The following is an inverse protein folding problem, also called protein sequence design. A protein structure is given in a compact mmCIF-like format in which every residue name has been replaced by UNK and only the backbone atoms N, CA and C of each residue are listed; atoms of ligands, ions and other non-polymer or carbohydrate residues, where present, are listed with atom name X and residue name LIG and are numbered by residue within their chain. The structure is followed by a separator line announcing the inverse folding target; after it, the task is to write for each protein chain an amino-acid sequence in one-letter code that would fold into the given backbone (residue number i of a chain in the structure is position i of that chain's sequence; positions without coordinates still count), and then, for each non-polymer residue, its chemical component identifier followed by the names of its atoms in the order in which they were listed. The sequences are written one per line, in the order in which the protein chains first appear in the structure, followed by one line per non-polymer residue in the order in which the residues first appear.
data_IF_040826081146
#
_entry.id   IF_040826081146
#
_cell.length_a   1.000
_cell.length_b   1.000
_cell.length_c   1.000
_cell.angle_alpha   90.00
_cell.angle_beta   90.00
_cell.angle_gamma   90.00
#
_symmetry.space_group_name_H-M   'P 1'
#
loop_
_entity.id
_entity.type
_entity.pdbx_description
1 polymer ?
#
# COMPACT_ATOMS: atom_id res chain seq x y z
N UNK A 1 -6.66 2.28 6.71
CA UNK A 1 -7.57 1.97 7.88
C UNK A 1 -7.11 0.37 7.83
N UNK A 2 -6.57 -0.49 7.22
CA UNK A 2 -6.06 -2.05 6.76
C UNK A 2 -4.89 -1.71 8.05
N UNK A 3 -3.52 -1.19 8.30
CA UNK A 3 -3.09 -1.33 8.93
C UNK A 3 -3.73 -1.11 10.54
N UNK A 4 -4.42 -0.45 11.04
CA UNK A 4 -4.87 0.05 11.77
C UNK A 4 -5.67 -1.05 12.61
N UNK A 5 -6.67 -1.58 11.70
CA UNK A 5 -7.61 -2.45 12.10
C UNK A 5 -6.70 -4.29 12.14
N UNK A 6 -5.27 -3.90 11.52
CA UNK A 6 -4.40 -5.03 12.21
C UNK A 6 -3.73 -5.14 12.93
N UNK A 7 -3.85 -3.82 13.96
CA UNK A 7 -3.77 -4.06 15.18
C UNK A 7 -2.10 -3.04 15.48
N UNK A 8 -1.54 -2.33 14.09
CA UNK A 8 -0.69 -0.99 14.29
C UNK A 8 -1.31 0.55 14.48
N UNK A 9 0.04 1.16 15.23
CA UNK A 9 -0.95 2.62 15.49
C UNK A 9 -0.53 3.06 14.24
N UNK A 10 -1.11 4.40 13.94
CA UNK A 10 -1.09 4.85 12.34
C UNK A 10 -1.14 5.95 12.60
N UNK A 11 -0.48 6.74 12.29
CA UNK A 11 -0.24 8.12 11.30
C UNK A 11 -0.57 8.39 10.45
N UNK A 12 -1.33 9.83 9.57
CA UNK A 12 -1.74 9.67 7.88
C UNK A 12 -1.37 11.15 7.78
N UNK A 13 -0.51 11.22 6.84
CA UNK A 13 -0.09 12.36 6.31
C UNK A 13 -0.63 12.71 5.02
N UNK A 14 -1.36 13.55 4.86
CA UNK A 14 -2.32 13.78 3.26
C UNK A 14 -2.28 15.56 3.77
N UNK A 15 -3.53 16.30 2.16
CA UNK A 15 -4.23 16.92 2.79
C UNK A 15 -5.23 16.39 2.41
N UNK A 16 -6.13 17.32 2.56
CA UNK A 16 -8.16 17.01 2.05
C UNK A 16 -8.83 18.37 2.27
N UNK A 17 -9.69 18.59 1.57
CA UNK A 17 -10.46 19.88 0.84
C UNK A 17 -11.14 20.15 1.93
N UNK A 18 -11.50 21.50 2.38
CA UNK A 18 -12.86 21.70 3.79
C UNK A 18 -14.05 21.40 2.96
N UNK A 19 -14.37 20.10 2.31
CA UNK A 19 -15.82 20.28 2.02
C UNK A 19 -15.81 18.85 3.06
N UNK A 20 -17.52 18.33 2.72
CA UNK A 20 -17.98 17.10 2.80
C UNK A 20 -17.31 15.79 2.93
N UNK A 21 -16.49 15.79 1.91
CA UNK A 21 -15.68 14.63 1.27
C UNK A 21 -14.67 14.71 2.70
N UNK A 22 -13.81 15.84 2.83
CA UNK A 22 -13.12 16.01 3.78
C UNK A 22 -13.68 15.89 5.41
N UNK A 23 -14.67 16.47 5.40
CA UNK A 23 -15.31 16.08 6.79
C UNK A 23 -15.70 13.91 7.00
N UNK A 24 -16.09 13.82 5.89
CA UNK A 24 -16.13 12.31 5.83
C UNK A 24 -14.99 11.61 6.15
N UNK A 25 -13.79 11.90 5.61
CA UNK A 25 -12.97 11.71 5.75
C UNK A 25 -11.97 11.52 7.29
N UNK A 26 -12.17 12.95 7.58
CA UNK A 26 -11.83 12.94 9.16
C UNK A 26 -12.55 12.48 10.34
N UNK A 27 -13.63 12.12 10.10
CA UNK A 27 -14.84 11.37 10.56
C UNK A 27 -14.62 9.87 10.71
N UNK A 28 -14.31 9.34 9.26
CA UNK A 28 -13.54 7.79 9.49
C UNK A 28 -12.27 7.98 10.29
N UNK A 29 -11.34 8.85 10.03
CA UNK A 29 -9.89 8.67 10.83
C UNK A 29 -9.94 8.12 12.39
N UNK A 30 -10.89 9.15 12.73
CA UNK A 30 -11.58 9.39 14.48
C UNK A 30 -12.08 7.83 14.82
N UNK A 31 -13.04 7.71 14.23
CA UNK A 31 -13.68 6.27 14.34
C UNK A 31 -12.85 5.33 14.07
N UNK A 32 -11.94 4.94 13.43
CA UNK A 32 -10.83 3.98 13.45
C UNK A 32 -9.31 4.15 14.26
N UNK A 33 -9.51 5.23 14.63
CA UNK A 33 -8.17 5.59 15.64
C UNK A 33 -6.67 6.08 15.13
N UNK A 34 -7.18 6.74 13.67
CA UNK A 34 -6.39 7.09 12.98
C UNK A 34 -5.61 8.22 13.46
N UNK A 35 -4.48 8.55 13.59
CA UNK A 35 -3.53 9.91 13.99
C UNK A 35 -3.52 10.31 12.76
N UNK A 36 -4.41 11.87 12.89
CA UNK A 36 -4.59 12.89 11.69
C UNK A 36 -3.69 14.05 12.65
N UNK A 37 -2.28 14.29 13.11
CA UNK A 37 -2.25 15.24 13.53
C UNK A 37 -1.50 15.95 12.15
N UNK A 38 -0.85 15.05 11.10
CA UNK A 38 -0.23 15.70 9.66
C UNK A 38 -1.47 15.33 8.37
N UNK A 39 -2.86 15.76 9.04
CA UNK A 39 -3.98 15.68 7.94
C UNK A 39 -4.14 17.21 8.15
N UNK A 40 -3.75 17.74 6.67
CA UNK A 40 -4.17 19.12 6.44
C UNK A 40 -5.22 19.73 5.54
N UNK A 41 -6.48 20.37 6.14
CA UNK A 41 -7.86 20.81 5.69
C UNK A 41 -6.99 22.27 4.74
N UNK A 42 -7.33 22.24 3.15
CA UNK A 42 -6.98 22.94 2.79
C UNK A 42 -8.03 24.00 1.80
N UNK A 43 -8.84 25.28 1.92
CA UNK A 43 -9.76 25.83 1.43
C UNK A 43 -10.29 26.04 -0.12
N UNK A 44 -9.41 25.66 -0.64
CA UNK A 44 -9.25 26.13 -1.89
C UNK A 44 -9.63 24.93 -3.32
N UNK A 45 -9.49 23.62 -2.67
CA UNK A 45 -9.21 22.63 -3.48
C UNK A 45 -10.17 21.37 -2.73
N UNK A 46 -10.68 20.99 -3.72
CA UNK A 46 -11.63 19.35 -3.13
C UNK A 46 -10.80 18.51 -2.62
N UNK A 47 -11.49 17.83 -1.99
CA UNK A 47 -10.39 16.28 -1.26
C UNK A 47 -10.61 15.53 -2.34
N UNK A 48 -9.93 14.67 -2.30
CA UNK A 48 -9.38 13.39 -3.60
C UNK A 48 -10.91 12.44 -3.47
N UNK A 49 -11.19 12.28 -4.86
CA UNK A 49 -12.52 11.44 -4.67
C UNK A 49 -12.06 10.22 -6.19
N UNK A 50 -12.63 8.91 -6.04
CA UNK A 50 -12.70 8.32 -7.14
C UNK A 50 -14.44 7.30 -7.58
N UNK A 51 -14.29 7.39 -8.58
CA UNK A 51 -15.80 7.22 -9.12
C UNK A 51 -15.77 5.91 -9.84
N UNK A 52 -16.04 4.27 -9.48
CA UNK A 52 -15.59 3.37 -9.97
C UNK A 52 -17.03 3.10 -10.78
N UNK A 53 -17.15 2.78 -11.75
CA UNK A 53 -17.86 2.58 -12.76
C UNK A 53 -17.67 0.83 -13.57
N UNK A 54 -18.51 -0.07 -12.72
CA UNK A 54 -18.52 -1.11 -12.86
C UNK A 54 -19.68 -1.63 -14.08
N UNK A 55 -19.47 -2.26 -15.17
CA UNK A 55 -20.19 -3.07 -16.38
C UNK A 55 -20.44 -4.41 -15.24
N UNK A 56 -22.27 -4.28 -15.10
CA UNK A 56 -22.87 -5.12 -14.66
C UNK A 56 -22.60 -6.91 -15.22
N UNK A 57 -22.88 -6.39 -16.89
CA UNK A 57 -22.84 -7.80 -17.48
C UNK A 57 -21.43 -8.46 -17.33
N UNK A 58 -20.30 -7.61 -17.39
CA UNK A 58 -18.66 -8.34 -17.38
C UNK A 58 -17.99 -8.30 -16.50
N UNK A 59 -18.48 -7.46 -15.25
CA UNK A 59 -17.71 -7.50 -13.84
C UNK A 59 -16.55 -6.38 -14.28
N UNK A 60 -15.96 -6.02 -15.53
CA UNK A 60 -14.89 -5.04 -15.86
C UNK A 60 -15.64 -3.66 -15.06
N UNK A 61 -14.50 -3.03 -14.59
CA UNK A 61 -14.45 -1.67 -14.21
C UNK A 61 -13.77 -0.42 -14.75
N UNK A 62 -13.64 0.36 -14.20
CA UNK A 62 -13.07 1.62 -14.70
C UNK A 62 -12.69 2.40 -13.53
N UNK A 63 -11.98 3.25 -13.43
CA UNK A 63 -11.56 3.80 -12.15
C UNK A 63 -11.49 5.56 -12.16
N UNK A 64 -12.37 6.29 -11.90
CA UNK A 64 -11.90 7.59 -12.70
C UNK A 64 -11.38 8.37 -10.92
N UNK A 65 -10.20 8.44 -11.12
CA UNK A 65 -9.38 9.63 -9.90
C UNK A 65 -9.22 10.80 -10.39
N UNK A 66 -9.55 11.65 -9.11
CA UNK A 66 -9.76 13.08 -9.11
C UNK A 66 -8.58 13.38 -7.92
N UNK A 67 -7.41 13.59 -7.83
CA UNK A 67 -6.36 13.32 -6.95
C UNK A 67 -6.86 14.43 -5.86
N UNK A 68 -7.58 15.69 -6.09
CA UNK A 68 -7.97 16.72 -5.42
C UNK A 68 -7.08 17.25 -4.65
N UNK A 69 -7.17 17.42 -3.25
CA UNK A 69 -6.29 18.32 -2.04
C UNK A 69 -4.94 17.47 -1.83
N UNK A 70 -5.08 16.03 -2.45
CA UNK A 70 -3.98 15.76 -2.17
C UNK A 70 -2.97 15.92 -3.01
N UNK A 71 -3.08 16.28 -4.16
CA UNK A 71 -2.15 16.33 -5.42
C UNK A 71 -0.96 18.00 -5.11
N UNK A 72 -2.42 18.82 -4.17
CA UNK A 72 -1.38 20.07 -3.93
C UNK A 72 -0.29 19.69 -2.69
N UNK A 73 0.10 18.48 -1.96
CA UNK A 73 1.35 18.14 -1.14
C UNK A 73 2.44 19.10 -1.65
N UNK A 74 3.02 19.08 -0.82
CA UNK A 74 4.83 19.71 -1.26
C UNK A 74 5.98 18.85 -0.75
N UNK A 75 6.92 19.26 -0.95
CA UNK A 75 7.93 17.82 0.03
C UNK A 75 7.86 18.64 1.21
N UNK A 76 7.81 19.78 1.66
CA UNK A 76 8.02 20.52 2.96
C UNK A 76 6.71 20.01 4.05
N UNK A 77 5.86 19.61 3.45
CA UNK A 77 5.07 18.90 4.12
C UNK A 77 5.58 17.76 4.53
N UNK A 78 5.91 16.62 4.18
CA UNK A 78 7.22 15.69 5.02
C UNK A 78 8.19 15.96 5.88
N UNK A 79 8.66 17.57 5.75
CA UNK A 79 9.75 17.94 6.59
C UNK A 79 8.61 18.72 8.07
N UNK A 80 7.47 18.72 7.74
CA UNK A 80 6.43 18.98 8.90
C UNK A 80 6.29 17.67 9.63
N UNK A 81 5.82 16.72 8.80
CA UNK A 81 5.75 15.92 9.71
C UNK A 81 6.75 14.70 10.22
N UNK A 82 8.07 15.01 10.20
CA UNK A 82 9.06 14.54 10.52
C UNK A 82 9.61 14.09 11.54
N UNK A 83 8.54 14.88 12.74
CA UNK A 83 8.80 14.10 14.47
C UNK A 83 7.68 12.64 14.52
N UNK A 84 6.51 13.10 13.91
CA UNK A 84 5.98 12.10 13.26
C UNK A 84 6.59 10.31 12.62
N UNK A 85 7.12 10.70 11.83
CA UNK A 85 8.19 10.11 10.94
C UNK A 85 8.66 9.41 11.33
N UNK A 86 9.89 9.89 12.52
CA UNK A 86 11.34 9.35 13.18
C UNK A 86 10.64 8.65 14.00
N UNK A 87 9.05 8.73 14.60
CA UNK A 87 8.79 7.89 15.89
C UNK A 87 8.03 6.42 15.46
N UNK A 88 7.96 6.23 14.26
CA UNK A 88 7.37 5.39 13.36
C UNK A 88 8.27 4.42 13.17
N UNK A 89 7.69 2.59 13.41
CA UNK A 89 8.52 1.64 13.02
C UNK A 89 8.56 1.30 11.41
N UNK A 90 7.64 1.80 10.47
CA UNK A 90 7.85 1.79 9.21
C UNK A 90 7.33 3.04 8.97
N UNK A 91 7.85 3.47 7.68
CA UNK A 91 7.16 4.81 6.89
C UNK A 91 6.36 3.82 5.10
N UNK A 92 5.30 4.67 5.14
CA UNK A 92 4.86 3.47 4.18
C UNK A 92 4.12 4.69 2.85
N UNK A 93 4.27 4.87 1.50
CA UNK A 93 4.12 5.10 1.08
C UNK A 93 3.87 4.96 -0.41
N UNK A 94 2.53 5.60 -1.45
CA UNK A 94 2.41 5.14 -2.72
C UNK A 94 2.35 6.15 -3.80
N UNK A 95 1.74 6.07 -4.99
CA UNK A 95 2.15 6.76 -5.94
C UNK A 95 0.91 7.80 -5.84
N UNK A 96 0.39 7.92 -5.12
CA UNK A 96 -1.50 8.99 -5.12
C UNK A 96 -1.09 9.99 -4.51
N UNK A 97 0.40 10.43 -4.57
CA UNK A 97 0.77 12.01 -4.14
C UNK A 97 1.86 12.29 -5.31
N UNK A 98 2.25 13.35 -5.34
CA UNK A 98 3.12 13.66 -6.70
C UNK A 98 4.39 12.96 -6.10
N UNK A 99 4.98 12.61 -7.23
CA UNK A 99 6.25 11.64 -6.96
C UNK A 99 7.48 12.42 -6.06
N UNK A 100 8.01 13.89 -6.13
CA UNK A 100 8.81 14.80 -5.09
C UNK A 100 8.26 14.37 -3.48
N UNK A 101 6.73 14.22 -3.64
CA UNK A 101 6.44 14.29 -1.73
C UNK A 101 6.97 12.85 -1.52
N UNK A 102 6.32 11.82 -2.55
CA UNK A 102 6.64 10.38 -2.09
C UNK A 102 8.21 10.19 -1.71
N UNK A 103 9.12 10.41 -2.69
CA UNK A 103 10.60 10.88 -2.76
C UNK A 103 11.13 11.51 -1.00
N UNK A 104 10.45 12.47 -1.08
CA UNK A 104 10.60 13.18 0.31
C UNK A 104 10.43 12.48 1.02
N UNK A 105 9.64 11.96 1.80
CA UNK A 105 8.67 11.31 2.72
C UNK A 105 10.10 9.93 2.81
N UNK A 106 10.46 9.10 1.66
CA UNK A 106 11.25 8.06 1.81
C UNK A 106 12.71 8.64 2.34
N UNK A 107 12.87 9.47 1.56
CA UNK A 107 14.30 10.65 2.69
C UNK A 107 14.47 10.47 3.72
N UNK A 108 13.08 10.91 4.31
CA UNK A 108 13.18 12.06 5.41
C UNK A 108 12.95 10.28 6.22
N UNK A 109 12.31 9.46 5.97
CA UNK A 109 12.56 8.00 7.02
C UNK A 109 13.58 7.48 6.75
N UNK A 110 14.13 7.61 5.58
CA UNK A 110 16.09 7.07 5.91
C UNK A 110 16.62 7.82 6.69
N UNK A 111 16.50 8.96 6.55
CA UNK A 111 17.47 9.51 7.54
C UNK A 111 16.96 9.53 8.78
N UNK A 112 16.13 9.38 9.65
CA UNK A 112 15.72 9.41 10.60
C UNK A 112 16.41 7.43 11.16
N UNK A 113 16.38 6.78 10.21
CA UNK A 113 16.77 4.95 10.54
C UNK A 113 15.31 4.47 10.28
N UNK A 114 14.40 5.13 10.04
CA UNK A 114 12.89 4.38 9.47
C UNK A 114 12.76 3.41 8.30
N UNK A 115 12.53 2.15 8.44
CA UNK A 115 12.65 0.98 7.09
C UNK A 115 11.06 1.78 6.42
N UNK A 116 11.72 1.56 5.05
CA UNK A 116 10.12 2.58 4.02
C UNK A 116 9.43 1.35 3.35
N UNK A 117 8.31 1.34 3.20
CA UNK A 117 7.54 0.65 2.03
C UNK A 117 6.83 1.43 0.85
N UNK A 118 7.22 0.95 0.14
CA UNK A 118 6.46 1.69 -1.72
C UNK A 118 5.68 0.69 -2.45
N UNK A 119 4.75 0.98 -1.76
CA UNK A 119 3.34 0.63 -2.91
C UNK A 119 3.72 1.68 -4.32
N UNK A 120 4.23 1.48 -5.28
CA UNK A 120 4.34 1.69 -6.97
C UNK A 120 2.95 2.11 -7.49
N UNK A 121 2.07 1.97 -7.17
CA UNK A 121 0.59 2.37 -7.21
C UNK A 121 0.28 3.79 -7.56
N UNK A 122 -0.29 4.02 -8.47
CA UNK A 122 -0.87 3.64 -9.46
C UNK A 122 0.65 3.78 -9.96
N UNK A 123 0.28 2.73 -11.52
CA UNK A 123 2.07 2.60 -12.14
C UNK A 123 2.03 4.09 -12.64
N UNK A 124 3.27 4.39 -12.24
CA UNK A 124 3.89 5.38 -13.24
C UNK A 124 5.29 5.48 -13.12
N UNK A 125 6.08 5.95 -13.93
CA UNK A 125 7.46 6.08 -14.03
C UNK A 125 8.08 6.90 -12.70
N UNK A 126 9.26 5.95 -12.02
CA UNK A 126 9.94 6.96 -10.47
C UNK A 126 11.10 7.01 -11.19
N UNK A 127 11.88 7.83 -10.31
CA UNK A 127 13.40 8.39 -10.59
C UNK A 127 14.57 7.05 -10.10
N UNK A 128 15.56 7.05 -10.25
CA UNK A 128 15.85 5.52 -9.97
C UNK A 128 16.70 5.80 -9.03
N UNK A 129 16.82 6.51 -8.25
CA UNK A 129 16.92 7.08 -6.96
C UNK A 129 16.35 6.48 -5.88
N UNK A 130 14.75 6.72 -6.14
CA UNK A 130 13.96 6.18 -5.12
C UNK A 130 13.71 4.40 -4.91
N UNK A 131 14.42 3.46 -6.15
CA UNK A 131 14.55 2.13 -5.87
C UNK A 131 15.62 1.87 -4.40
N UNK A 132 16.48 2.59 -4.69
CA UNK A 132 17.54 2.82 -3.38
C UNK A 132 17.07 3.03 -2.10
N UNK A 133 15.85 4.21 -1.88
CA UNK A 133 14.99 4.51 -1.12
C UNK A 133 14.10 3.52 -0.52
N UNK A 134 13.97 2.38 -0.78
CA UNK A 134 12.76 1.47 -0.88
C UNK A 134 13.66 0.12 -0.47
N UNK A 135 13.17 -0.04 1.43
CA UNK A 135 13.29 -0.81 2.06
C UNK A 135 12.62 -2.14 1.65
N UNK A 136 11.59 -2.00 1.50
CA UNK A 136 10.18 -3.07 1.12
C UNK A 136 9.38 -2.18 -0.60
N UNK A 137 9.49 -2.78 -1.95
CA UNK A 137 9.35 -2.54 -2.92
C UNK A 137 7.61 -3.61 -3.15
N UNK A 138 6.28 -3.12 -3.27
CA UNK A 138 5.37 -3.84 -2.70
C UNK A 138 4.70 -3.72 -4.25
N UNK A 139 5.25 -3.89 -5.92
CA UNK A 139 4.61 -3.37 -7.11
C UNK A 139 3.46 -4.79 -7.33
N UNK A 140 2.30 -4.44 -7.77
CA UNK A 140 1.14 -5.61 -8.19
C UNK A 140 1.88 -6.30 -10.07
N UNK A 141 0.86 -6.96 -10.33
CA UNK A 141 1.82 -7.30 -11.76
C UNK A 141 2.20 -6.54 -12.92
N UNK A 142 1.23 -5.89 -12.75
CA UNK A 142 0.80 -4.16 -13.96
C UNK A 142 1.96 -3.53 -13.45
N UNK A 143 1.62 -3.10 -12.37
CA UNK A 143 2.85 -2.12 -11.94
C UNK A 143 4.59 -2.77 -12.14
N UNK A 144 4.70 -3.91 -11.45
CA UNK A 144 5.45 -4.48 -11.93
C UNK A 144 6.76 -4.98 -13.07
N UNK A 145 5.49 -5.00 -13.79
CA UNK A 145 5.76 -5.24 -16.12
C UNK A 145 6.04 -3.80 -16.05
N UNK A 146 5.65 -2.88 -15.84
CA UNK A 146 5.85 -1.72 -16.51
C UNK A 146 6.93 -1.23 -15.79
N UNK A 147 7.41 -0.90 -14.55
CA UNK A 147 8.47 -0.74 -14.47
C UNK A 147 9.86 -1.62 -14.66
N UNK A 148 9.42 -2.95 -14.46
CA UNK A 148 10.72 -3.72 -15.02
C UNK A 148 10.74 -3.97 -16.40
N UNK A 149 10.18 -3.04 -17.34
CA UNK A 149 9.81 -3.31 -18.65
C UNK A 149 9.82 -4.93 -19.57
N UNK A 150 9.06 -5.54 -18.60
CA UNK A 150 9.13 -7.28 -19.00
C UNK A 150 7.28 -7.70 -19.13
N UNK A 151 6.79 -8.52 -19.23
CA UNK A 151 5.87 -9.16 -18.85
C UNK A 151 6.13 -9.34 -17.41
N UNK A 152 5.23 -9.90 -16.60
CA UNK A 152 4.98 -10.41 -14.92
C UNK A 152 3.47 -10.60 -15.15
N UNK A 153 3.43 -11.86 -15.80
CA UNK A 153 1.92 -12.50 -15.77
C UNK A 153 2.49 -14.26 -15.10
N UNK A 154 3.50 -14.73 -14.79
CA UNK A 154 3.46 -16.05 -14.24
C UNK A 154 4.74 -15.68 -13.03
N UNK A 155 5.49 -16.50 -11.89
CA UNK A 155 6.37 -16.84 -10.64
C UNK A 155 7.61 -16.01 -11.24
N UNK A 156 7.91 -17.02 -13.01
CA UNK A 156 9.13 -16.78 -13.51
C UNK A 156 9.58 -15.54 -13.95
N UNK A 157 8.36 -14.74 -13.96
CA UNK A 157 8.49 -13.84 -14.30
C UNK A 157 8.92 -12.46 -13.21
N UNK A 158 7.87 -12.74 -12.29
CA UNK A 158 8.03 -12.01 -11.09
C UNK A 158 9.59 -12.27 -10.63
N UNK A 159 9.89 -13.47 -10.03
CA UNK A 159 11.41 -13.57 -10.26
C UNK A 159 12.10 -12.91 -11.01
N UNK A 160 12.40 -12.57 -12.37
CA UNK A 160 12.65 -12.08 -13.22
C UNK A 160 12.56 -10.25 -13.10
N UNK A 161 11.36 -9.78 -12.56
CA UNK A 161 10.91 -8.49 -12.69
C UNK A 161 11.44 -8.18 -10.85
N UNK A 162 11.59 -9.04 -9.75
CA UNK A 162 12.19 -8.69 -8.86
C UNK A 162 13.72 -8.81 -8.47
N UNK A 163 14.42 -9.06 -9.55
CA UNK A 163 15.55 -9.04 -9.62
C UNK A 163 16.22 -8.16 -10.30
N UNK A 164 15.18 -7.53 -11.53
CA UNK A 164 15.64 -5.84 -12.11
C UNK A 164 15.26 -5.24 -10.76
N UNK A 165 14.59 -5.53 -9.61
CA UNK A 165 14.35 -4.24 -8.84
C UNK A 165 15.80 -3.84 -7.59
N UNK A 166 16.11 -5.24 -7.46
CA UNK A 166 17.39 -5.47 -6.58
C UNK A 166 18.49 -4.65 -7.08
N UNK A 167 18.35 -5.00 -8.60
CA UNK A 167 19.42 -4.74 -9.27
C UNK A 167 19.46 -3.19 -9.78
N UNK A 168 18.42 -2.45 -9.15
CA UNK A 168 17.93 -1.01 -9.12
C UNK A 168 18.42 -0.36 -7.92
N UNK A 169 18.71 -1.11 -6.68
CA UNK A 169 19.16 -0.80 -5.03
C UNK A 169 17.93 -1.02 -4.54
N UNK A 170 16.67 -1.57 -4.71
CA UNK A 170 15.12 -1.75 -3.71
C UNK A 170 16.42 -3.24 -2.64
N UNK A 171 15.71 -3.36 -1.29
CA UNK A 171 16.50 -4.34 -0.88
C UNK A 171 15.49 -5.51 -0.86
N UNK A 172 14.33 -5.27 -0.61
CA UNK A 172 13.07 -6.57 -0.66
C UNK A 172 12.56 -6.10 -1.85
N UNK A 173 11.86 -6.80 -3.19
CA UNK A 173 11.14 -7.02 -3.69
C UNK A 173 10.06 -7.90 -3.17
N UNK A 174 8.45 -7.47 -3.39
CA UNK A 174 7.60 -8.16 -2.90
C UNK A 174 6.22 -7.62 -3.97
N UNK A 175 6.28 -8.89 -4.94
CA UNK A 175 5.62 -8.50 -6.12
C UNK A 175 4.44 -9.51 -5.85
N UNK A 176 3.29 -8.97 -5.35
CA UNK A 176 1.68 -9.34 -5.37
C UNK A 176 1.13 -9.84 -7.54
N UNK A 177 0.76 -11.38 -7.31
CA UNK A 177 0.05 -12.15 -8.05
C UNK A 177 -1.30 -12.27 -8.54
N UNK A 178 -1.97 -11.85 -7.65
CA UNK A 178 -3.22 -11.80 -7.31
C UNK A 178 -4.08 -13.67 -7.04
N UNK A 179 -3.89 -14.07 -7.81
CA UNK A 179 -4.53 -15.25 -7.21
C UNK A 179 -3.41 -16.86 -7.14
N UNK A 180 -2.32 -16.24 -8.05
CA UNK A 180 -1.07 -16.74 -8.07
C UNK A 180 -0.21 -16.56 -6.35
N UNK A 181 -0.78 -15.55 -5.93
CA UNK A 181 0.24 -15.48 -4.51
C UNK A 181 0.69 -14.19 -4.84
N UNK A 182 2.21 -14.60 -3.95
CA UNK A 182 3.09 -13.26 -3.77
C UNK A 182 4.82 -14.01 -3.96
N UNK A 183 5.59 -12.87 -5.31
CA UNK A 183 6.95 -13.43 -5.15
C UNK A 183 7.39 -12.38 -3.84
N UNK A 184 8.70 -12.74 -3.44
CA UNK A 184 9.41 -12.78 -2.90
C UNK A 184 10.71 -12.69 -3.12
N UNK A 185 12.26 -11.44 -3.21
CA UNK A 185 13.12 -11.47 -3.71
C UNK A 185 14.00 -10.39 -2.28
N UNK A 186 14.78 -11.02 -1.74
CA UNK A 186 16.10 -10.42 -1.09
C UNK A 186 17.29 -10.76 -1.32
N UNK A 187 18.66 -10.33 -0.80
CA UNK A 187 19.58 -11.02 -0.87
C UNK A 187 19.93 -12.27 -0.44
N UNK A 188 18.65 -12.49 0.70
CA UNK A 188 19.02 -13.97 1.48
C UNK A 188 17.97 -15.18 0.85
N UNK A 189 16.79 -14.10 0.41
CA UNK A 189 15.08 -15.02 0.20
C UNK A 189 15.17 -14.94 -1.70
N UNK A 190 14.56 -15.66 -2.12
CA UNK A 190 14.48 -15.97 -2.97
C UNK A 190 13.01 -17.06 -3.57
N UNK A 191 11.42 -16.38 -3.32
CA UNK A 191 10.78 -17.66 -2.56
C UNK A 191 9.13 -17.00 -3.11
N UNK A 192 8.15 -17.97 -3.70
CA UNK A 192 6.96 -17.94 -4.03
C UNK A 192 6.23 -18.25 -2.66
N UNK A 193 5.08 -17.54 -2.56
CA UNK A 193 4.24 -17.42 -1.02
C UNK A 193 2.64 -17.45 -2.05
N UNK A 194 2.42 -18.59 -1.59
CA UNK A 194 0.77 -19.18 -2.29
C UNK A 194 0.11 -18.44 -1.77
N UNK A 195 -1.25 -17.95 -2.68
CA UNK A 195 -2.60 -17.06 -2.17
C UNK A 195 -3.13 -17.62 -1.05
N UNK A 196 -3.99 -16.88 -0.88
CA UNK A 196 -5.33 -17.67 0.23
C UNK A 196 -6.38 -18.26 -0.77
N UNK A 197 -6.79 -19.49 -1.05
CA UNK A 197 -8.19 -19.92 -2.02
C UNK A 197 -9.17 -19.37 -1.30
N UNK A 198 -9.99 -18.40 -1.46
CA UNK A 198 -11.16 -17.62 -1.33
C UNK A 198 -12.80 -18.48 -2.13
N UNK A 199 -12.07 -19.29 -2.90
CA UNK A 199 -13.26 -19.17 -4.10
C UNK A 199 -14.41 -18.70 -4.28
N UNK A 200 -15.46 -19.11 -4.61
CA UNK A 200 -16.47 -18.30 -4.96
C UNK A 200 -17.20 -17.23 -3.98
N UNK A 201 -16.52 -17.14 -3.01
CA UNK A 201 -16.66 -16.03 -1.91
C UNK A 201 -15.64 -14.36 -2.20
N UNK A 202 -15.16 -14.16 -3.49
CA UNK A 202 -14.57 -13.53 -3.88
C UNK A 202 -15.43 -11.93 -4.66
N UNK A 203 -15.59 -10.78 -4.09
CA UNK A 203 -16.81 -10.41 -4.48
C UNK A 203 -16.61 -9.21 -5.12
N UNK A 204 -15.05 -8.33 -4.83
CA UNK A 204 -14.57 -7.12 -5.33
C UNK A 204 -13.29 -7.33 -4.94
N UNK A 205 -12.03 -6.77 -5.58
CA UNK A 205 -11.29 -6.74 -5.65
C UNK A 205 -10.78 -5.67 -5.11
N UNK A 206 -11.18 -4.68 -5.64
CA UNK A 206 -11.03 -2.81 -5.30
C UNK A 206 -10.29 -2.70 -3.71
N UNK A 207 -8.69 -2.54 -3.43
CA UNK A 207 -8.24 -1.99 -2.37
C UNK A 207 -7.34 -3.76 -1.48
N UNK A 208 -7.52 -4.49 -2.15
CA UNK A 208 -6.30 -5.77 -2.26
C UNK A 208 -5.45 -5.71 -2.03
N UNK A 209 -4.59 -4.66 -2.85
CA UNK A 209 -3.34 -3.92 -2.66
C UNK A 209 -2.96 -3.10 -0.91
N UNK A 210 -4.01 -2.74 -0.95
CA UNK A 210 -4.01 -1.30 0.21
C UNK A 210 -4.04 -2.55 1.84
N UNK A 211 -5.36 -3.48 1.65
CA UNK A 211 -5.03 -4.46 2.46
C UNK A 211 -3.85 -5.56 2.69
N UNK A 212 -3.09 -6.02 1.52
CA UNK A 212 -2.30 -6.39 1.91
C UNK A 212 -0.45 -5.63 2.38
N UNK A 213 -0.84 -3.98 1.77
CA UNK A 213 0.17 -3.66 2.11
C UNK A 213 -0.09 -2.83 3.95
N UNK A 214 -1.16 -3.06 3.99
CA UNK A 214 -1.71 -2.39 5.37
C UNK A 214 -1.19 -3.52 6.37
N UNK A 215 -2.14 -5.06 6.09
CA UNK A 215 -1.62 -6.07 6.90
C UNK A 215 0.48 -6.29 7.12
N UNK A 216 1.00 -6.38 6.16
CA UNK A 216 2.28 -6.63 5.65
C UNK A 216 3.41 -5.49 6.92
N UNK A 217 2.52 -4.16 6.83
CA UNK A 217 3.32 -3.42 7.42
C UNK A 217 3.38 -3.63 9.22
N UNK A 218 1.88 -3.96 9.34
CA UNK A 218 1.56 -4.41 10.89
C UNK A 218 2.56 -5.34 11.01
N UNK A 219 2.75 -6.55 10.29
CA UNK A 219 3.62 -7.62 10.96
C UNK A 219 4.56 -7.57 10.71
N UNK A 220 5.55 -6.69 10.11
CA UNK A 220 7.05 -6.35 9.89
C UNK A 220 6.93 -5.42 11.13
N UNK A 221 5.98 -4.36 11.95
CA UNK A 221 5.96 -3.91 12.90
C UNK A 221 6.30 -4.60 14.28
N UNK A 222 5.36 -5.76 14.07
CA UNK A 222 5.61 -6.95 15.01
C UNK A 222 6.82 -7.49 15.27
N UNK A 223 7.72 -7.59 14.53
CA UNK A 223 8.56 -8.27 14.04
C UNK A 223 8.67 -9.81 13.14
N UNK A 224 7.72 -10.08 13.26
CA UNK A 224 6.79 -11.06 12.26
C UNK A 224 8.39 -11.40 10.97
N UNK A 225 9.42 -12.55 10.83
CA UNK A 225 9.77 -12.84 9.88
C UNK A 225 8.72 -12.30 8.53
N UNK A 226 9.65 -12.38 7.39
CA UNK A 226 9.69 -11.32 5.79
C UNK A 226 8.15 -12.71 5.64
N UNK A 227 8.55 -13.88 5.91
CA UNK A 227 7.63 -15.00 4.86
C UNK A 227 5.90 -14.87 6.01
N UNK A 228 6.26 -15.17 6.79
CA UNK A 228 4.98 -14.95 7.81
C UNK A 228 4.33 -13.36 7.85
N UNK A 229 5.12 -11.98 7.46
CA UNK A 229 4.42 -10.77 6.77
C UNK A 229 3.78 -10.87 5.97
N UNK A 230 4.51 -11.30 4.45
CA UNK A 230 3.56 -11.52 3.10
C UNK A 230 2.81 -12.35 3.93
N UNK A 231 2.80 -13.94 4.49
CA UNK A 231 1.07 -14.36 4.75
C UNK A 231 0.08 -13.76 5.41
N UNK A 232 0.29 -12.71 6.67
CA UNK A 232 -0.19 -11.76 6.92
C UNK A 232 -1.11 -11.08 6.10
N UNK A 233 -0.02 -10.13 5.41
CA UNK A 233 -0.81 -9.40 4.21
C UNK A 233 -1.29 -9.89 3.39
N UNK A 234 -1.23 -11.32 2.59
CA UNK A 234 -2.02 -12.29 2.04
C UNK A 234 -3.46 -12.61 2.50
N UNK A 235 -3.24 -12.34 3.75
CA UNK A 235 -4.58 -13.22 4.35
C UNK A 235 -5.24 -11.70 4.83
N UNK A 236 -4.64 -10.88 4.79
CA UNK A 236 -5.40 -9.54 4.80
C UNK A 236 -6.32 -9.17 3.87
N UNK A 237 -5.28 -9.33 2.58
CA UNK A 237 -5.84 -9.17 1.00
C UNK A 237 -7.25 -10.34 0.73
N UNK A 238 -7.30 -11.46 1.29
CA UNK A 238 -7.93 -12.75 0.96
C UNK A 238 -9.58 -12.34 1.62
N UNK A 239 -9.20 -11.73 2.97
CA UNK A 239 -10.39 -11.15 3.11
C UNK A 239 -11.43 -10.03 2.87
N UNK A 240 -10.16 -9.06 2.83
CA UNK A 240 -10.98 -7.92 2.20
C UNK A 240 -11.99 -8.18 0.86
N UNK A 241 -11.35 -9.04 0.15
CA UNK A 241 -12.19 -9.25 -1.16
C UNK A 241 -13.34 -10.25 -1.44
N UNK A 242 -13.57 -10.38 -0.19
CA UNK A 242 -14.82 -11.04 0.12
C UNK A 242 -16.23 -10.31 0.73
N UNK A 243 -15.69 -8.87 0.66
CA UNK A 243 -16.60 -7.88 1.04
C UNK A 243 -16.57 -6.35 0.17
N UNK A 244 -17.72 -6.18 0.29
CA UNK A 244 -17.95 -4.76 -0.75
C UNK A 244 -17.26 -3.54 0.25
N UNK A 245 -16.62 -2.70 -1.23
CA UNK A 245 -16.41 -1.64 -0.95
C UNK A 245 -14.28 -1.78 -0.29
N UNK A 246 -13.54 -0.74 0.06
CA UNK A 246 -12.48 -0.27 0.40
C UNK A 246 -12.25 -0.44 1.89
N UNK A 247 -12.17 0.49 2.44
CA UNK A 247 -12.24 0.54 3.87
C UNK A 247 -13.09 -0.19 4.69
N UNK A 248 -14.22 -0.48 4.36
CA UNK A 248 -15.53 -0.65 5.01
C UNK A 248 -14.80 -2.18 4.91
N UNK A 249 -13.73 -3.06 3.81
CA UNK A 249 -14.07 -4.24 3.39
C UNK A 249 -12.72 -4.77 4.60
N UNK A 250 -12.27 -3.74 5.42
CA UNK A 250 -10.75 -4.14 5.67
C UNK A 250 -10.73 -5.26 6.95
N UNK A 251 -10.29 -6.31 7.11
CA UNK A 251 -10.54 -6.81 8.01
C UNK A 251 -9.57 -6.48 9.24
N UNK A 252 -10.35 -6.77 10.70
CA UNK A 252 -9.62 -7.05 11.50
C UNK A 252 -8.39 -8.08 12.21
N UNK A 253 -7.59 -7.69 13.11
CA UNK A 253 -6.38 -8.70 13.29
C UNK A 253 -6.95 -9.97 13.58
N UNK A 254 -8.38 -10.24 14.51
CA UNK A 254 -8.81 -11.75 14.63
C UNK A 254 -9.04 -12.17 13.58
N UNK A 255 -9.52 -11.59 12.93
CA UNK A 255 -10.09 -12.31 11.43
C UNK A 255 -8.92 -12.84 10.73
N UNK A 256 -8.23 -12.03 10.54
CA UNK A 256 -6.51 -12.37 9.48
C UNK A 256 -6.01 -13.19 10.36
N UNK A 257 -5.42 -13.41 12.11
CA UNK A 257 -4.61 -14.43 12.67
C UNK A 257 -5.71 -15.53 12.75
N UNK A 258 -7.45 -15.61 12.58
CA UNK A 258 -8.21 -16.71 12.33
C UNK A 258 -7.79 -17.56 10.81
N UNK A 259 -7.70 -17.01 10.07
CA UNK A 259 -7.36 -17.40 8.53
C UNK A 259 -6.17 -18.03 8.45
N UNK A 260 -5.49 -17.42 8.97
CA UNK A 260 -3.75 -18.09 9.40
C UNK A 260 -3.39 -19.63 9.77
N UNK A 261 -4.62 -19.77 10.87
CA UNK A 261 -4.65 -20.98 11.67
C UNK A 261 -5.32 -22.18 10.62
N UNK A 262 -5.77 -21.80 9.81
CA UNK A 262 -6.31 -22.97 8.46
C UNK A 262 -5.06 -23.51 7.23
#
# INVERSE_FOLDING_TARGET
VATRRAGAETIFITKIGKDTFGEMAMKLYAQEGINAEYVWEIADMATGAASIVVNEETGENVIIVVPGAADAMVPDDLDAAEAGIAKSAFFMASLEVPIPVMQRGLEVAKRNGVPTILNPAPAAIIPDEVYGLSDYFTPNETEAAMLAGIPVETVEQAETAAKIFLDRGVKTAVITLGELGVYVRNAEISQHVASFDMGDKVLETTGAGDAFNGGFAHALAEGMSLIEAVRFGSATAAISVTRLGTAPAMPFNNEILDLLKK
#
